data_IF_818791056549
#
_entry.id   IF_818791056549
#
_cell.length_a   1.000
_cell.length_b   1.000
_cell.length_c   1.000
_cell.angle_alpha   90.00
_cell.angle_beta   90.00
_cell.angle_gamma   90.00
#
_symmetry.space_group_name_H-M   'P 1'
#
loop_
_entity.id
_entity.type
_entity.pdbx_description
1 polymer ?
#
# COMPACT_ATOMS: atom_id res chain seq x y z
N UNK A 1 4.12 -14.45 11.34
CA UNK A 1 5.43 -13.83 11.24
C UNK A 1 6.32 -14.78 10.76
N UNK A 2 6.51 -15.74 11.65
CA UNK A 2 8.11 -16.62 11.08
C UNK A 2 7.96 -17.39 10.11
N UNK A 3 6.57 -17.80 9.16
CA UNK A 3 6.56 -18.33 7.76
C UNK A 3 6.72 -17.23 6.30
N UNK A 4 6.73 -15.74 7.09
CA UNK A 4 6.68 -14.64 5.55
C UNK A 4 8.64 -14.39 5.57
N UNK A 5 8.99 -14.53 6.68
CA UNK A 5 10.08 -14.57 7.05
C UNK A 5 11.21 -15.75 6.12
N UNK A 6 10.92 -16.59 6.76
CA UNK A 6 11.69 -17.95 6.39
C UNK A 6 10.91 -18.17 4.68
N UNK A 7 10.16 -17.41 3.95
CA UNK A 7 9.85 -17.40 2.67
C UNK A 7 11.01 -16.13 2.28
N UNK A 8 10.78 -15.02 2.88
CA UNK A 8 11.78 -13.62 2.14
C UNK A 8 13.54 -14.30 2.51
N UNK A 9 13.88 -14.99 3.06
CA UNK A 9 15.30 -15.80 3.16
C UNK A 9 15.65 -16.94 1.62
N UNK A 10 14.85 -17.28 1.95
CA UNK A 10 14.39 -17.92 0.57
C UNK A 10 14.46 -17.12 -0.97
N UNK A 11 13.65 -16.20 -1.10
CA UNK A 11 13.57 -15.26 -1.94
C UNK A 11 15.05 -14.52 -2.13
N UNK A 12 15.53 -13.97 -0.61
CA UNK A 12 17.52 -13.27 -1.01
C UNK A 12 18.22 -14.26 -1.41
N UNK A 13 17.95 -15.59 -1.42
CA UNK A 13 19.44 -16.51 -1.85
C UNK A 13 18.68 -16.70 -3.54
N UNK A 14 17.77 -16.62 -3.92
CA UNK A 14 17.26 -16.92 -5.38
C UNK A 14 17.67 -15.69 -5.88
N UNK A 15 17.20 -14.56 -5.66
CA UNK A 15 18.06 -13.23 -6.25
C UNK A 15 19.07 -13.03 -5.68
N UNK A 16 20.12 -13.30 -4.96
CA UNK A 16 21.29 -13.62 -4.83
C UNK A 16 22.27 -13.87 -6.21
N UNK A 17 21.65 -15.21 -6.11
CA UNK A 17 21.92 -16.26 -7.56
C UNK A 17 21.52 -15.80 -8.58
N UNK A 18 20.53 -14.93 -8.92
CA UNK A 18 19.99 -14.64 -10.05
C UNK A 18 20.95 -12.99 -10.28
N UNK A 19 21.31 -12.71 -9.25
CA UNK A 19 22.43 -11.38 -9.59
C UNK A 19 23.77 -11.88 -9.58
N UNK A 20 24.15 -12.85 -9.34
CA UNK A 20 25.44 -13.73 -9.17
C UNK A 20 25.83 -14.03 -10.98
N UNK A 21 24.87 -14.50 -11.61
CA UNK A 21 24.69 -14.55 -13.10
C UNK A 21 25.14 -13.49 -13.98
N UNK A 22 23.67 -12.47 -13.46
CA UNK A 22 23.30 -11.27 -14.34
C UNK A 22 22.88 -10.23 -13.12
N UNK A 23 24.27 -9.13 -12.72
CA UNK A 23 24.45 -7.86 -12.24
C UNK A 23 23.63 -6.99 -12.06
N UNK A 24 22.94 -6.93 -13.39
CA UNK A 24 22.34 -5.90 -14.05
C UNK A 24 20.67 -6.26 -14.33
N UNK A 25 20.43 -7.26 -14.35
CA UNK A 25 19.37 -8.17 -14.05
C UNK A 25 18.23 -7.04 -13.72
N UNK A 26 16.99 -6.46 -14.24
CA UNK A 26 16.05 -5.07 -13.44
C UNK A 26 15.41 -6.26 -12.63
N UNK A 27 14.56 -7.26 -13.12
CA UNK A 27 13.43 -7.95 -12.08
C UNK A 27 13.91 -8.35 -10.70
N UNK A 28 15.67 -8.95 -11.01
CA UNK A 28 16.34 -9.45 -9.89
C UNK A 28 16.38 -8.26 -9.08
N UNK A 29 17.09 -7.03 -9.27
CA UNK A 29 17.03 -5.83 -8.88
C UNK A 29 16.27 -5.67 -8.39
N UNK A 30 14.79 -5.38 -8.91
CA UNK A 30 13.58 -5.02 -8.10
C UNK A 30 12.97 -5.57 -7.39
N UNK A 31 12.86 -6.88 -7.05
CA UNK A 31 12.54 -8.20 -5.84
C UNK A 31 13.28 -8.27 -5.30
N UNK A 32 14.76 -7.94 -5.03
CA UNK A 32 16.22 -7.98 -3.95
C UNK A 32 15.46 -6.52 -3.26
N UNK A 33 14.86 -5.32 -3.86
CA UNK A 33 14.95 -4.45 -3.11
C UNK A 33 13.58 -4.24 -2.45
N UNK A 34 12.48 -5.13 -3.08
CA UNK A 34 11.44 -5.15 -2.37
C UNK A 34 11.16 -6.16 -0.87
N UNK A 35 12.47 -7.31 -1.28
CA UNK A 35 12.71 -7.56 -0.03
C UNK A 35 13.36 -7.71 0.74
N UNK A 36 14.79 -6.65 0.84
CA UNK A 36 15.53 -5.47 1.48
C UNK A 36 14.75 -4.93 2.49
N UNK A 37 13.52 -4.65 1.46
CA UNK A 37 12.26 -3.29 2.21
C UNK A 37 11.80 -4.13 3.13
N UNK A 38 10.92 -5.00 3.16
CA UNK A 38 10.37 -6.38 3.93
C UNK A 38 11.57 -6.44 5.37
N UNK A 39 12.16 -6.88 4.91
CA UNK A 39 13.56 -7.26 5.85
C UNK A 39 13.97 -5.75 7.08
N UNK A 40 13.39 -4.86 6.46
CA UNK A 40 14.13 -3.16 6.61
C UNK A 40 15.37 -2.70 6.58
N UNK A 41 15.71 -3.78 5.44
CA UNK A 41 17.41 -3.27 5.14
C UNK A 41 16.93 -2.13 3.99
N UNK A 42 16.84 -0.58 4.49
CA UNK A 42 16.38 0.56 3.57
C UNK A 42 17.84 0.73 2.65
N UNK A 43 18.89 0.66 3.12
CA UNK A 43 20.44 1.11 2.40
C UNK A 43 20.01 -0.10 1.39
N UNK A 44 20.32 -1.58 1.37
CA UNK A 44 20.13 -2.61 0.55
C UNK A 44 18.69 -2.15 -0.25
N UNK A 45 17.79 -2.15 0.17
CA UNK A 45 16.79 -1.68 -1.10
C UNK A 45 16.78 -0.39 -1.76
N UNK A 46 17.48 0.65 -1.18
CA UNK A 46 18.14 1.83 -2.10
C UNK A 46 19.03 1.22 -3.41
N UNK A 47 19.69 0.64 -2.87
CA UNK A 47 21.63 0.27 -3.94
C UNK A 47 19.90 -1.10 -5.06
N UNK A 48 19.47 -1.75 -4.90
CA UNK A 48 19.30 -2.21 -5.51
C UNK A 48 17.73 -1.80 -6.73
N UNK A 49 16.96 -1.23 -5.76
CA UNK A 49 16.05 0.03 -6.92
C UNK A 49 16.73 0.99 -7.52
N UNK A 50 17.84 1.52 -7.40
CA UNK A 50 18.74 2.08 -8.19
C UNK A 50 19.08 1.36 -9.81
N UNK A 51 19.63 -0.24 -9.15
CA UNK A 51 19.64 -0.74 -10.50
C UNK A 51 17.99 -1.80 -11.32
N UNK A 52 17.14 -1.30 -10.66
CA UNK A 52 16.19 -1.68 -10.98
C UNK A 52 15.45 -1.02 -11.97
N UNK A 53 16.11 -0.19 -13.07
CA UNK A 53 16.07 0.32 -14.01
C UNK A 53 15.34 -0.13 -15.29
N UNK A 54 13.88 -0.52 -15.61
CA UNK A 54 14.06 -1.32 -16.80
C UNK A 54 13.14 -2.93 -16.63
N UNK A 55 13.08 -2.74 -15.29
CA UNK A 55 11.82 -4.14 -14.41
C UNK A 55 10.48 -3.85 -15.43
N UNK A 56 9.68 -4.96 -15.11
CA UNK A 56 8.74 -5.48 -15.93
C UNK A 56 7.72 -4.98 -14.36
N UNK A 57 8.55 -5.03 -13.08
CA UNK A 57 7.56 -4.89 -12.16
C UNK A 57 7.79 -3.26 -11.51
N UNK A 58 6.52 -2.46 -10.64
CA UNK A 58 5.84 -0.94 -10.44
C UNK A 58 6.86 -0.66 -9.99
N UNK A 59 7.93 -0.06 -10.24
CA UNK A 59 9.00 0.61 -9.59
C UNK A 59 8.81 1.90 -9.21
N UNK A 60 7.99 2.87 -9.59
CA UNK A 60 7.57 3.73 -9.54
C UNK A 60 6.35 3.64 -8.28
N UNK A 61 5.47 2.35 -7.71
CA UNK A 61 4.57 2.52 -6.60
C UNK A 61 6.23 1.62 -5.09
N UNK A 62 7.13 0.94 -5.81
CA UNK A 62 7.95 0.77 -4.85
C UNK A 62 8.73 1.63 -4.27
N UNK A 63 9.17 1.97 -5.52
CA UNK A 63 10.11 3.99 -4.53
C UNK A 63 9.33 4.59 -3.57
N UNK A 64 8.19 4.71 -4.45
CA UNK A 64 7.31 5.19 -3.38
C UNK A 64 6.96 5.06 -2.09
N UNK A 65 6.60 3.87 -2.21
CA UNK A 65 6.69 2.89 -0.49
C UNK A 65 8.17 3.32 0.15
N UNK A 66 8.99 3.06 -0.43
CA UNK A 66 10.06 3.48 0.22
C UNK A 66 10.42 4.72 0.90
N UNK A 67 10.30 5.85 0.10
CA UNK A 67 10.18 6.97 0.66
C UNK A 67 9.29 7.69 1.07
N UNK A 68 7.81 6.72 1.53
CA UNK A 68 7.11 6.63 2.51
C UNK A 68 7.97 6.24 4.02
N UNK A 69 8.08 4.87 3.81
CA UNK A 69 8.95 3.99 4.88
C UNK A 69 10.11 5.34 5.44
N UNK A 70 11.26 6.21 4.74
CA UNK A 70 11.92 6.79 4.98
C UNK A 70 11.59 7.80 5.53
N UNK A 71 10.05 8.05 5.27
CA UNK A 71 9.33 9.68 5.41
C UNK A 71 9.69 11.16 4.41
N UNK A 72 10.30 10.55 3.62
CA UNK A 72 10.24 11.24 2.48
C UNK A 72 9.35 11.43 1.20
N UNK A 73 8.32 12.19 2.00
CA UNK A 73 6.34 12.59 1.49
C UNK A 73 7.37 13.05 -0.15
N UNK A 74 7.69 13.47 0.00
CA UNK A 74 8.58 14.99 -1.61
C UNK A 74 8.57 13.67 -2.78
N UNK A 75 9.83 12.60 -2.14
CA UNK A 75 10.30 11.95 -3.25
C UNK A 75 8.88 10.88 -3.15
N UNK A 76 8.41 10.38 -2.35
CA UNK A 76 7.89 9.17 -2.34
C UNK A 76 6.13 9.76 -3.51
N UNK A 77 5.86 11.21 -3.68
CA UNK A 77 4.76 12.06 -4.43
C UNK A 77 5.50 11.70 -6.07
N UNK A 78 6.62 12.47 -5.87
CA UNK A 78 7.28 12.75 -7.45
C UNK A 78 7.74 11.01 -7.79
N UNK A 79 7.94 9.92 -6.88
CA UNK A 79 7.38 8.80 -7.77
C UNK A 79 6.48 8.23 -8.05
N UNK A 80 5.34 8.40 -7.45
CA UNK A 80 4.13 7.47 -7.68
C UNK A 80 3.10 8.89 -8.70
N UNK A 81 3.67 9.50 -9.31
CA UNK A 81 3.00 10.37 -10.25
C UNK A 81 2.09 9.10 -11.66
N UNK A 82 1.02 9.74 -11.29
CA UNK A 82 0.21 8.82 -12.18
C UNK A 82 0.08 6.69 -12.26
N UNK A 83 0.20 6.33 -10.43
CA UNK A 83 0.67 5.36 -10.32
C UNK A 83 -0.75 5.04 -9.33
N UNK A 84 -1.86 3.79 -10.39
CA UNK A 84 -3.30 3.89 -9.73
C UNK A 84 -3.02 2.63 -8.98
N UNK A 85 -2.30 3.02 -7.22
CA UNK A 85 -2.09 1.94 -6.46
C UNK A 85 -3.24 2.22 -5.37
N UNK A 86 -3.00 1.05 -4.15
CA UNK A 86 -3.87 1.27 -2.89
C UNK A 86 -2.44 2.37 -2.41
N UNK A 87 -1.28 2.11 -2.27
CA UNK A 87 -0.35 3.04 -2.05
C UNK A 87 -0.07 4.39 -2.16
N UNK A 88 -0.50 4.34 -3.59
CA UNK A 88 -0.84 6.44 -4.46
C UNK A 88 -1.76 6.73 -3.53
N UNK A 89 -2.65 6.40 -3.07
CA UNK A 89 -4.05 7.08 -2.81
C UNK A 89 -3.84 7.14 -1.35
N UNK A 90 -3.25 6.08 -0.62
CA UNK A 90 -2.51 6.09 0.79
C UNK A 90 -1.63 7.65 1.33
N UNK A 91 -0.70 7.66 -0.11
CA UNK A 91 -0.45 9.39 0.11
C UNK A 91 -0.93 10.54 0.04
N UNK A 92 -1.83 10.25 -1.05
CA UNK A 92 -2.56 11.50 -1.10
C UNK A 92 -3.47 11.84 -0.24
N UNK A 93 -4.44 10.65 0.71
CA UNK A 93 -5.02 11.12 1.99
C UNK A 93 -4.18 11.44 2.98
N UNK A 94 -2.50 11.13 3.23
CA UNK A 94 -1.79 11.81 4.77
C UNK A 94 -1.66 13.04 3.73
N UNK A 95 -1.09 13.22 2.37
CA UNK A 95 -1.26 14.71 1.96
C UNK A 95 -2.69 15.79 1.90
N UNK A 96 -3.76 14.90 2.59
CA UNK A 96 -4.99 15.63 2.40
C UNK A 96 -5.52 16.29 0.99
N UNK A 97 -5.04 15.29 -0.35
CA UNK A 97 -5.57 15.27 -1.68
C UNK A 97 -6.41 14.33 -1.90
N UNK A 98 -7.76 14.39 -1.09
CA UNK A 98 -8.49 13.51 -1.37
C UNK A 98 -9.60 12.86 -2.23
N UNK A 99 -9.65 14.45 -3.09
CA UNK A 99 -9.87 14.19 -4.40
C UNK A 99 -9.55 12.89 -5.44
N UNK A 100 -7.88 13.40 -5.28
CA UNK A 100 -7.08 12.66 -5.96
C UNK A 100 -6.76 11.15 -5.93
N UNK A 101 -7.19 10.83 -4.27
CA UNK A 101 -7.42 9.86 -3.69
C UNK A 101 -8.06 9.04 -4.43
N UNK A 102 -10.26 9.66 -3.98
CA UNK A 102 -10.57 9.28 -4.95
C UNK A 102 -10.72 8.79 -6.17
N UNK A 103 -9.75 9.72 -6.74
CA UNK A 103 -9.85 9.03 -8.44
C UNK A 103 -8.82 7.78 -8.34
N UNK A 104 -7.76 7.94 -7.49
CA UNK A 104 -6.99 6.71 -7.83
C UNK A 104 -7.14 5.93 -7.26
N UNK A 105 -8.10 5.46 -6.54
CA UNK A 105 -8.58 4.57 -6.03
C UNK A 105 -9.74 3.85 -7.04
N UNK A 106 -10.53 4.81 -7.89
CA UNK A 106 -11.39 4.30 -8.72
C UNK A 106 -10.61 3.71 -9.89
N UNK A 107 -9.18 3.87 -9.84
CA UNK A 107 -8.68 3.52 -11.42
C UNK A 107 -7.69 2.76 -10.84
N UNK A 108 -7.90 1.25 -9.71
CA UNK A 108 -6.79 0.69 -9.70
C UNK A 108 -7.77 -0.59 -10.04
N UNK A 109 -6.64 -1.39 -10.90
CA UNK A 109 -7.53 -2.16 -11.88
C UNK A 109 -7.33 -3.17 -11.23
N UNK A 110 -6.75 -4.03 -10.37
CA UNK A 110 -7.54 -4.94 -8.78
C UNK A 110 -7.90 -4.76 -7.85
N UNK A 111 -8.90 -4.05 -7.78
CA UNK A 111 -9.64 -3.36 -6.38
C UNK A 111 -9.85 -4.57 -5.05
N UNK A 112 -9.05 -4.32 -4.34
CA UNK A 112 -8.86 -5.23 -3.36
C UNK A 112 -10.22 -4.67 -2.14
N UNK A 113 -9.44 -5.58 -0.97
CA UNK A 113 -10.38 -4.72 0.98
C UNK A 113 -9.55 -3.85 1.20
N UNK A 114 -8.75 -3.70 0.45
CA UNK A 114 -7.71 -2.17 1.20
C UNK A 114 -8.20 -1.53 0.62
N UNK A 115 -8.06 -1.24 -1.11
CA UNK A 115 -9.00 -0.37 -1.89
C UNK A 115 -10.52 0.10 -1.48
N UNK A 116 -11.28 -0.56 -0.87
CA UNK A 116 -12.21 -0.21 -0.25
C UNK A 116 -12.16 0.31 1.17
N UNK A 117 -11.67 -0.02 1.75
CA UNK A 117 -11.04 0.48 3.09
C UNK A 117 -10.46 1.89 2.97
N UNK A 118 -9.46 1.88 1.99
CA UNK A 118 -8.80 3.50 1.63
C UNK A 118 -9.87 4.48 1.33
N UNK A 119 -11.27 4.04 0.57
CA UNK A 119 -12.13 4.85 0.00
C UNK A 119 -13.30 5.08 1.24
N UNK A 120 -13.47 4.36 2.11
CA UNK A 120 -13.63 4.53 3.56
C UNK A 120 -13.22 5.73 4.38
N UNK A 121 -12.13 5.76 4.21
CA UNK A 121 -11.50 6.85 4.93
C UNK A 121 -11.16 7.88 4.30
N UNK A 122 -11.26 8.10 2.88
CA UNK A 122 -11.60 9.40 1.97
C UNK A 122 -12.97 9.73 2.60
N UNK A 123 -13.99 8.90 2.52
CA UNK A 123 -14.91 8.91 2.36
C UNK A 123 -15.19 10.19 4.03
N UNK A 124 -14.74 9.43 5.26
CA UNK A 124 -14.92 9.90 6.67
C UNK A 124 -14.45 11.45 6.47
N UNK A 125 -13.15 11.48 5.60
CA UNK A 125 -12.54 12.83 5.79
C UNK A 125 -13.05 13.88 5.00
N UNK A 126 -13.68 13.76 4.20
CA UNK A 126 -14.65 14.30 3.50
C UNK A 126 -16.23 14.58 4.24
N UNK A 127 -16.02 13.49 5.18
CA UNK A 127 -17.56 14.11 5.79
C UNK A 127 -18.94 12.88 4.92
N UNK A 128 -18.84 12.04 4.42
CA UNK A 128 -19.68 11.79 3.12
C UNK A 128 -19.78 10.25 3.77
N UNK A 129 -20.72 10.75 4.73
CA UNK A 129 -21.09 9.27 5.64
C UNK A 129 -21.88 7.98 5.21
N UNK A 130 -22.84 8.60 4.08
CA UNK A 130 -23.31 7.32 3.11
C UNK A 130 -22.11 6.45 2.24
N UNK A 131 -20.71 7.10 2.24
CA UNK A 131 -19.12 6.55 1.40
C UNK A 131 -18.85 5.65 2.33
N UNK A 132 -18.90 6.35 4.12
CA UNK A 132 -18.09 5.26 4.93
C UNK A 132 -19.21 4.17 4.80
N UNK A 133 -20.20 4.13 4.96
CA UNK A 133 -20.72 2.43 5.02
C UNK A 133 -20.43 1.77 3.68
N UNK A 134 -20.70 2.56 2.82
CA UNK A 134 -20.84 1.40 1.55
C UNK A 134 -19.66 0.60 1.23
N UNK A 135 -18.37 1.75 1.78
CA UNK A 135 -17.19 1.73 1.36
C UNK A 135 -16.53 -0.11 2.77
N UNK A 136 -17.07 0.63 3.89
CA UNK A 136 -16.57 -0.32 4.58
C UNK A 136 -17.26 -1.97 4.47
N UNK A 137 -18.74 -1.94 4.24
CA UNK A 137 -19.22 -2.62 3.91
C UNK A 137 -18.51 -3.79 2.81
N UNK A 138 -18.54 -2.80 1.50
CA UNK A 138 -17.48 -3.46 0.45
C UNK A 138 -15.85 -3.92 1.03
N UNK A 139 -15.40 -3.63 2.08
CA UNK A 139 -14.08 -3.55 2.69
C UNK A 139 -13.93 -5.44 3.52
N UNK A 140 -15.46 -5.06 4.40
CA UNK A 140 -15.27 -6.59 5.26
C UNK A 140 -15.85 -7.59 4.06
N UNK A 141 -16.49 -7.68 3.19
CA UNK A 141 -16.98 -8.67 2.23
C UNK A 141 -16.04 -9.30 1.65
N UNK A 142 -14.86 -8.43 1.43
CA UNK A 142 -13.25 -8.91 0.70
C UNK A 142 -12.49 -9.58 1.98
N UNK A 143 -12.52 -8.97 3.11
CA UNK A 143 -11.70 -9.49 4.02
C UNK A 143 -12.49 -9.10 5.85
N UNK A 144 -13.05 -9.83 6.43
CA UNK A 144 -13.93 -9.54 7.68
C UNK A 144 -12.57 -8.84 8.87
N UNK A 145 -11.48 -8.99 8.63
CA UNK A 145 -10.67 -8.16 9.43
C UNK A 145 -10.58 -6.80 9.15
N UNK A 146 -11.03 -6.20 8.51
CA UNK A 146 -11.58 -5.10 7.82
C UNK A 146 -12.64 -4.37 9.03
N UNK A 147 -13.21 -5.74 9.33
CA UNK A 147 -14.58 -5.27 11.01
C UNK A 147 -13.67 -4.69 11.76
N UNK A 148 -13.06 -5.48 12.79
CA UNK A 148 -12.06 -5.36 13.44
C UNK A 148 -11.44 -4.06 13.55
N UNK A 149 -10.83 -4.14 12.22
CA UNK A 149 -9.52 -2.85 12.32
C UNK A 149 -10.49 -1.09 12.06
N UNK A 150 -11.83 -1.57 11.92
CA UNK A 150 -12.27 -0.52 11.06
C UNK A 150 -13.49 0.27 13.18
N UNK A 151 -13.27 -1.18 13.52
CA UNK A 151 -14.17 -1.17 15.10
C UNK A 151 -12.61 0.37 15.85
N UNK A 152 -11.21 0.16 15.52
CA UNK A 152 -10.69 0.42 16.29
C UNK A 152 -9.71 2.01 15.70
N UNK A 153 -10.38 2.22 14.85
CA UNK A 153 -9.42 3.44 13.77
C UNK A 153 -9.80 4.80 14.44
N UNK A 154 -9.53 5.53 14.72
CA UNK A 154 -10.09 6.82 14.87
C UNK A 154 -10.20 7.43 13.95
N UNK A 155 -10.06 7.23 12.52
CA UNK A 155 -10.89 7.89 11.01
C UNK A 155 -12.46 8.13 11.20
N UNK A 156 -13.02 6.52 11.63
CA UNK A 156 -13.92 6.54 11.86
C UNK A 156 -14.68 6.57 13.49
N UNK A 157 -14.07 7.32 14.58
CA UNK A 157 -14.42 7.44 15.71
C UNK A 157 -15.94 8.28 15.78
N UNK A 158 -16.14 9.09 14.94
CA UNK A 158 -17.28 9.83 14.70
C UNK A 158 -18.69 9.00 14.99
N UNK A 159 -18.70 8.12 13.83
CA UNK A 159 -19.32 6.90 13.18
C UNK A 159 -19.56 5.84 14.51
N UNK A 160 -18.57 5.54 15.65
CA UNK A 160 -18.58 4.27 16.29
C UNK A 160 -20.21 3.97 17.28
N UNK A 161 -20.72 5.61 17.46
CA UNK A 161 -21.64 5.13 18.00
C UNK A 161 -23.06 4.87 17.36
N UNK A 162 -22.79 5.00 15.72
CA UNK A 162 -23.95 4.80 15.12
C UNK A 162 -24.04 3.74 14.93
N UNK A 163 -25.97 2.99 15.02
CA UNK A 163 -26.08 1.70 14.99
C UNK A 163 -26.09 0.86 13.47
N UNK A 164 -25.90 1.91 12.53
CA UNK A 164 -25.48 1.54 10.91
C UNK A 164 -24.19 1.06 10.80
N UNK A 165 -23.21 1.81 11.62
CA UNK A 165 -21.58 1.09 11.72
C UNK A 165 -21.56 0.33 12.48
N UNK A 166 -21.77 0.13 13.66
CA UNK A 166 -21.46 -0.93 14.38
C UNK A 166 -22.21 -2.29 13.63
N UNK A 167 -23.62 -1.98 13.12
CA UNK A 167 -24.25 -3.52 12.09
C UNK A 167 -22.92 -3.78 10.96
N UNK A 168 -22.18 -3.13 10.75
CA UNK A 168 -20.87 -3.31 9.71
C UNK A 168 -19.78 -3.99 10.17
N UNK A 169 -19.48 -3.29 11.55
CA UNK A 169 -18.23 -3.79 12.37
C UNK A 169 -18.28 -4.80 13.27
N UNK A 170 -19.33 -5.06 13.90
CA UNK A 170 -19.81 -6.12 14.77
C UNK A 170 -20.43 -7.60 14.49
#
# INVERSE_FOLDING_TARGET
>A
VCYQMGNMDNAEKSFAKALSIDPRNADANFNAGLVAMAKGDLAKAETYFGNAAGTTGNLKNALGTYYIATGDYTKAKSSMLGVNSNNAALLQILNKEYNAAKNTLAAVENPDAATSYLAAVVAARTNDKDGVYSNLKAAVAKNKECALKAAKDLEFAKYWSESAFKAIVQ
#
